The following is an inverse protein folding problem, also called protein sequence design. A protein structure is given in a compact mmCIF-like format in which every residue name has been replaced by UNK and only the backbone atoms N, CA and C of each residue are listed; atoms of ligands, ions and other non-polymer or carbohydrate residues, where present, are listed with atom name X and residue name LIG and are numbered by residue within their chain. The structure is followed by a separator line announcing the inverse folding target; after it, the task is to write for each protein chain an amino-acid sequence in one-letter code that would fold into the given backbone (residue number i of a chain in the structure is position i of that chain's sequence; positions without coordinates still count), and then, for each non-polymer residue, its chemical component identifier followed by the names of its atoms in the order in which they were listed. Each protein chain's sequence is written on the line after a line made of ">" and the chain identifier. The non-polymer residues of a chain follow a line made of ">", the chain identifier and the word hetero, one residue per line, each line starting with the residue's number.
data_IF_640168292736
#
_entry.id   IF_640168292736
#
_cell.length_a   1.000
_cell.length_b   1.000
_cell.length_c   1.000
_cell.angle_alpha   90.00
_cell.angle_beta   90.00
_cell.angle_gamma   90.00
#
_symmetry.space_group_name_H-M   'P 1'
#
loop_
_entity.id
_entity.type
_entity.pdbx_description
1 polymer ?
#
# COMPACT_ATOMS: atom_id res chain seq x y z
N UNK A 1 -9.40 -18.14 -2.66
CA UNK A 1 -9.16 -17.22 -2.63
C UNK A 1 -9.88 -15.75 -3.31
N UNK A 2 -9.97 -14.86 -2.45
CA UNK A 2 -10.59 -13.76 -2.94
C UNK A 2 -9.99 -13.05 -4.21
N UNK A 3 -10.62 -12.62 -5.09
CA UNK A 3 -10.40 -11.93 -5.95
C UNK A 3 -10.19 -9.88 -5.71
N UNK A 4 -9.09 -9.74 -5.85
CA UNK A 4 -9.43 -7.83 -5.73
C UNK A 4 -8.42 -7.22 -6.81
N UNK A 5 -10.01 -6.10 -7.20
CA UNK A 5 -9.88 -5.44 -8.74
C UNK A 5 -8.79 -3.86 -7.35
N UNK A 6 -8.10 -3.56 -9.19
CA UNK A 6 -7.44 -2.03 -8.57
C UNK A 6 -7.94 -1.01 -7.97
N UNK A 7 -9.20 -1.33 -8.23
CA UNK A 7 -10.47 -0.38 -7.96
C UNK A 7 -10.31 -0.32 -6.10
N UNK A 8 -10.70 -1.77 -5.78
CA UNK A 8 -10.98 -1.93 -4.53
C UNK A 8 -9.61 -2.17 -3.99
N UNK A 9 -8.45 -2.09 -4.19
CA UNK A 9 -7.19 -1.50 -3.54
C UNK A 9 -7.36 -0.04 -3.04
N UNK A 10 -7.45 0.49 -4.59
CA UNK A 10 -7.12 1.96 -4.61
C UNK A 10 -7.90 2.85 -3.23
N UNK A 11 -9.89 2.17 -3.33
CA UNK A 11 -10.84 2.48 -2.08
C UNK A 11 -10.15 1.84 -0.90
N UNK A 12 -9.13 0.78 -0.58
CA UNK A 12 -9.13 1.01 0.49
C UNK A 12 -8.00 1.85 1.44
N UNK A 13 -7.08 2.40 0.07
CA UNK A 13 -5.82 3.39 0.22
C UNK A 13 -6.53 4.66 0.76
N UNK A 14 -7.24 4.95 0.01
CA UNK A 14 -8.15 6.02 0.20
C UNK A 14 -8.96 6.34 1.86
N UNK A 15 -9.61 4.94 2.01
CA UNK A 15 -10.03 4.81 3.46
C UNK A 15 -9.36 5.03 4.18
N UNK A 16 -8.14 4.48 4.00
CA UNK A 16 -7.12 4.74 5.04
C UNK A 16 -6.45 5.95 5.79
N UNK A 17 -6.00 6.38 4.10
CA UNK A 17 -6.10 8.08 4.69
C UNK A 17 -6.88 8.98 5.03
N UNK A 18 -8.34 8.62 5.44
CA UNK A 18 -9.30 9.39 5.70
C UNK A 18 -9.25 10.19 6.90
N UNK A 19 -8.73 9.42 8.05
CA UNK A 19 -8.30 10.25 9.26
C UNK A 19 -7.41 11.06 9.49
N UNK A 20 -5.98 10.69 8.70
CA UNK A 20 -5.20 11.74 8.55
C UNK A 20 -5.40 13.10 8.18
N UNK A 21 -6.81 13.17 6.44
CA UNK A 21 -6.76 14.04 6.21
C UNK A 21 -7.71 15.04 6.56
N UNK A 22 -8.59 13.77 7.06
CA UNK A 22 -9.50 14.47 8.16
C UNK A 22 -9.19 15.57 9.49
N UNK A 23 -8.27 15.16 9.93
CA UNK A 23 -7.08 15.54 11.34
C UNK A 23 -6.63 16.99 11.00
N UNK A 24 -6.06 17.49 9.31
CA UNK A 24 -5.40 18.44 8.63
C UNK A 24 -6.56 19.48 8.30
N UNK A 25 -7.09 19.11 8.00
CA UNK A 25 -8.37 19.95 7.14
C UNK A 25 -9.12 20.74 8.28
N UNK A 26 -9.51 20.00 9.75
CA UNK A 26 -10.41 20.32 10.87
C UNK A 26 -9.24 20.72 11.44
N UNK A 27 -8.19 20.27 12.10
CA UNK A 27 -7.37 20.74 12.96
C UNK A 27 -6.26 21.74 12.52
N UNK A 28 -5.67 21.38 11.29
CA UNK A 28 -4.55 21.99 10.82
C UNK A 28 -3.38 21.51 10.89
N UNK A 29 -2.27 21.75 9.75
CA UNK A 29 -1.12 20.76 9.73
C UNK A 29 0.13 20.43 11.52
N UNK A 30 -0.51 21.63 12.25
CA UNK A 30 0.38 21.70 13.41
C UNK A 30 -0.37 20.79 14.45
N UNK A 31 -1.89 20.04 14.07
CA UNK A 31 -2.40 19.25 15.35
C UNK A 31 -2.71 17.85 14.65
N UNK A 32 -1.51 17.67 13.77
CA UNK A 32 -1.48 16.40 13.21
C UNK A 32 -1.13 15.27 14.19
N UNK A 33 -1.71 13.93 14.25
CA UNK A 33 -1.25 13.33 15.61
C UNK A 33 -0.25 11.81 14.85
N UNK A 34 -0.08 11.10 15.90
CA UNK A 34 0.73 10.04 15.62
C UNK A 34 -0.54 9.09 15.33
N UNK A 35 -1.59 9.17 16.04
CA UNK A 35 -2.67 8.31 15.58
C UNK A 35 -2.94 7.34 14.30
N UNK A 36 -2.87 8.15 12.83
CA UNK A 36 -2.77 7.72 11.45
C UNK A 36 -1.75 6.65 11.14
N UNK A 37 -0.36 6.03 12.31
CA UNK A 37 0.71 5.43 12.03
C UNK A 37 0.39 4.03 11.59
N UNK A 38 -0.63 3.77 12.09
CA UNK A 38 -0.91 2.22 11.60
C UNK A 38 -1.66 2.13 10.28
N UNK A 39 -2.42 3.04 9.98
CA UNK A 39 -3.42 3.14 8.52
C UNK A 39 -1.78 3.52 7.50
N UNK A 40 -1.07 4.50 7.86
CA UNK A 40 -0.06 4.62 6.83
C UNK A 40 0.49 3.65 6.50
N UNK A 41 1.01 2.88 7.27
CA UNK A 41 2.01 1.68 7.30
C UNK A 41 1.13 0.25 6.18
N UNK A 42 0.20 0.51 6.64
CA UNK A 42 -0.49 -1.13 5.92
C UNK A 42 -0.67 -0.04 4.32
N UNK A 43 -1.60 1.28 4.07
CA UNK A 43 -1.51 1.79 3.03
C UNK A 43 -0.35 1.58 2.03
N UNK A 44 0.96 2.14 2.38
CA UNK A 44 1.88 2.20 2.22
C UNK A 44 2.28 0.67 1.44
N UNK A 45 2.10 0.26 2.46
CA UNK A 45 2.60 -1.95 1.97
C UNK A 45 1.80 -2.20 0.92
N UNK A 46 0.06 -1.46 0.86
CA UNK A 46 -0.49 -1.77 -0.24
C UNK A 46 -0.14 -1.17 -1.56
N UNK A 47 -0.20 -0.37 -1.48
CA UNK A 47 0.24 0.83 -2.66
C UNK A 47 1.22 -0.10 -3.18
N UNK A 48 2.92 -0.32 -2.46
CA UNK A 48 3.72 -1.10 -2.93
C UNK A 48 3.60 -2.80 -3.44
N UNK A 49 2.89 -3.15 -2.73
CA UNK A 49 2.01 -4.36 -3.44
C UNK A 49 1.77 -4.51 -4.87
N UNK A 50 0.39 -3.04 -4.92
CA UNK A 50 -0.19 -2.91 -5.86
C UNK A 50 0.47 -2.45 -7.38
N UNK A 51 2.11 -2.10 -7.11
CA UNK A 51 3.45 -1.85 -8.11
C UNK A 51 3.83 -3.09 -8.38
N UNK A 52 4.50 -3.16 -7.52
CA UNK A 52 5.56 -4.11 -6.99
C UNK A 52 5.13 -5.72 -7.71
N UNK A 53 3.80 -6.21 -7.09
CA UNK A 53 3.39 -7.55 -7.04
C UNK A 53 2.41 -7.58 -7.93
N UNK A 54 1.44 -6.62 -8.44
CA UNK A 54 0.28 -7.23 -9.35
C UNK A 54 0.49 -6.21 -10.26
N UNK A 55 1.84 -5.79 -10.91
CA UNK A 55 1.78 -4.76 -12.08
C UNK A 55 0.66 -4.26 -12.32
N UNK A 56 0.24 -3.03 -10.87
CA UNK A 56 -0.68 -2.38 -11.20
C UNK A 56 -0.32 -0.68 -11.10
N UNK A 57 0.69 -0.60 -12.00
CA UNK A 57 1.31 1.13 -12.44
C UNK A 57 1.42 1.01 -13.89
N UNK A 58 1.29 2.38 -14.43
CA UNK A 58 2.14 2.76 -15.92
C UNK A 58 2.88 2.12 -16.47
N UNK A 59 4.11 1.09 -14.94
CA UNK A 59 4.98 0.46 -16.08
C UNK A 59 4.57 -1.09 -16.55
N UNK A 60 3.20 -0.97 -16.40
CA UNK A 60 2.56 -2.20 -17.16
C UNK A 60 2.07 -2.90 -16.41
N UNK A 61 2.00 -4.46 -16.65
CA UNK A 61 1.17 -6.07 -16.30
C UNK A 61 2.39 -6.71 -15.20
N UNK A 62 3.66 -6.46 -15.27
CA UNK A 62 5.24 -7.02 -14.63
C UNK A 62 4.46 -6.88 -13.27
N UNK A 63 5.20 -7.97 -13.21
CA UNK A 63 5.66 -8.12 -11.68
C UNK A 63 7.38 -8.04 -11.42
N UNK A 64 7.45 -6.76 -10.80
CA UNK A 64 8.90 -6.42 -10.23
C UNK A 64 9.69 -6.94 -9.03
N UNK A 65 9.00 -8.38 -8.40
CA UNK A 65 9.95 -9.17 -7.75
C UNK A 65 10.70 -10.33 -8.07
N UNK A 66 12.18 -10.10 -7.70
CA UNK A 66 13.35 -10.66 -8.47
C UNK A 66 12.54 -12.29 -8.02
N UNK A 67 12.69 -13.38 -9.09
CA UNK A 67 12.84 -14.46 -8.81
C UNK A 67 14.35 -15.50 -7.95
N UNK A 68 15.04 -14.07 -7.90
CA UNK A 68 16.01 -14.84 -7.29
C UNK A 68 15.44 -14.73 -5.43
N UNK A 69 14.78 -14.15 -4.91
CA UNK A 69 14.61 -14.06 -3.37
C UNK A 69 13.55 -15.18 -2.95
N UNK A 70 13.65 -16.35 -3.94
CA UNK A 70 12.66 -17.46 -3.99
C UNK A 70 13.51 -18.95 -3.81
N UNK A 71 14.55 -18.88 -3.66
CA UNK A 71 14.99 -20.22 -3.98
C UNK A 71 16.14 -20.25 -3.14
N UNK A 72 16.97 -19.71 -2.33
CA UNK A 72 18.08 -19.80 -1.83
C UNK A 72 18.03 -20.52 -0.49
N UNK A 73 16.96 -21.08 -0.09
CA UNK A 73 16.86 -21.61 1.56
C UNK A 73 17.23 -23.30 1.51
N UNK A 74 17.12 -23.76 -0.40
CA UNK A 74 17.53 -25.48 -0.18
C UNK A 74 18.71 -25.55 -0.96
N UNK A 75 20.00 -25.63 -0.18
CA UNK A 75 21.24 -26.30 -0.09
C UNK A 75 22.18 -25.59 0.71
N UNK A 76 22.37 -25.71 2.05
CA UNK A 76 23.58 -25.95 2.84
C UNK A 76 23.41 -26.25 3.99
#
# INVERSE_FOLDING_TARGET
>A
PTLISRQQLFARIVGGLGGRAAEEIIFGDSEVTTGAAGDLQQITGLAKQMVVTFGMSDIGPWSLMDAAQSGDVIMR
#
